data_IF_531923278618
#
_entry.id   IF_531923278618
#
_cell.length_a   1.000
_cell.length_b   1.000
_cell.length_c   1.000
_cell.angle_alpha   90.00
_cell.angle_beta   90.00
_cell.angle_gamma   90.00
#
_symmetry.space_group_name_H-M   'P 1'
#
loop_
_entity.id
_entity.type
_entity.pdbx_description
1 polymer ?
#
# COMPACT_ATOMS: atom_id res chain seq x y z
N UNK A 1 41.67 4.88 11.88
CA UNK A 1 40.94 5.51 10.36
C UNK A 1 39.50 4.19 10.52
N UNK A 2 38.78 4.82 11.15
CA UNK A 2 37.21 4.26 11.15
C UNK A 2 36.15 4.76 10.09
N UNK A 3 36.26 4.33 8.88
CA UNK A 3 35.47 4.24 7.90
C UNK A 3 33.48 4.08 8.48
N UNK A 4 33.24 5.49 9.05
CA UNK A 4 31.51 5.35 8.99
C UNK A 4 31.00 5.43 7.97
N UNK A 5 30.35 4.37 7.26
CA UNK A 5 29.21 4.21 6.36
C UNK A 5 28.42 4.87 7.00
N UNK A 6 27.70 6.22 6.23
CA UNK A 6 26.69 7.34 6.16
C UNK A 6 25.63 5.91 5.83
N UNK A 7 24.88 5.59 6.64
CA UNK A 7 23.58 5.61 6.36
C UNK A 7 22.99 6.46 5.49
N UNK A 8 22.93 6.85 4.49
CA UNK A 8 22.28 7.84 3.66
C UNK A 8 20.44 7.70 3.82
N UNK A 9 20.39 8.85 4.13
CA UNK A 9 18.90 9.08 4.37
C UNK A 9 18.27 9.24 2.74
N UNK A 10 17.79 7.87 2.57
CA UNK A 10 16.59 8.00 1.50
C UNK A 10 15.36 7.29 2.36
N UNK A 11 14.51 8.17 2.40
CA UNK A 11 13.39 8.08 3.26
C UNK A 11 12.61 7.44 1.25
N UNK A 12 12.33 6.47 1.54
CA UNK A 12 11.62 6.09 0.44
C UNK A 12 10.05 6.35 0.58
N UNK A 13 9.20 6.50 -0.03
CA UNK A 13 7.38 6.53 0.06
C UNK A 13 6.94 5.36 0.93
N UNK A 14 7.74 4.25 1.09
CA UNK A 14 7.03 3.30 2.04
C UNK A 14 7.09 3.60 3.62
N UNK A 15 7.94 4.23 3.90
CA UNK A 15 7.85 4.17 5.69
C UNK A 15 7.15 5.53 5.27
N UNK A 16 7.01 6.07 5.02
CA UNK A 16 6.14 7.66 5.25
C UNK A 16 4.55 7.57 5.30
N UNK A 17 4.25 6.46 4.39
CA UNK A 17 2.73 6.04 4.29
C UNK A 17 2.71 5.35 5.62
N UNK A 18 3.57 4.26 6.13
CA UNK A 18 3.23 3.43 7.67
C UNK A 18 3.18 4.24 8.51
N UNK A 19 3.75 5.31 8.65
CA UNK A 19 3.99 6.34 9.85
C UNK A 19 2.68 6.63 10.03
N UNK A 20 1.88 7.52 8.49
CA UNK A 20 0.54 8.15 8.37
C UNK A 20 -0.34 7.19 9.07
N UNK A 21 -0.36 5.69 8.36
CA UNK A 21 -1.42 4.84 8.67
C UNK A 21 -0.99 4.71 10.73
N UNK A 22 0.33 4.18 10.97
CA UNK A 22 0.11 4.46 12.39
C UNK A 22 -0.42 5.52 13.58
N UNK A 23 -0.15 6.92 12.57
CA UNK A 23 -1.11 7.72 13.23
C UNK A 23 -2.55 7.99 13.04
N UNK A 24 -3.31 7.48 12.01
CA UNK A 24 -4.44 7.57 12.05
C UNK A 24 -5.38 6.38 12.70
N UNK A 25 -4.42 5.11 12.89
CA UNK A 25 -5.26 3.81 13.99
C UNK A 25 -4.76 4.43 15.29
N UNK A 26 -4.00 5.15 15.33
CA UNK A 26 -3.58 5.22 17.13
C UNK A 26 -4.46 6.31 17.58
N UNK A 27 -4.69 7.27 16.43
CA UNK A 27 -5.71 8.32 16.62
C UNK A 27 -7.13 8.30 17.28
N UNK A 28 -7.83 6.89 15.79
CA UNK A 28 -9.03 6.46 15.72
C UNK A 28 -9.23 5.37 17.16
N UNK A 29 -8.20 4.97 17.77
CA UNK A 29 -8.37 4.18 18.96
C UNK A 29 -8.11 4.57 19.95
N UNK A 30 -8.14 6.14 20.15
CA UNK A 30 -7.93 7.28 21.10
C UNK A 30 -9.48 7.53 21.51
N UNK A 31 -10.10 8.09 20.06
CA UNK A 31 -11.41 8.34 19.71
C UNK A 31 -12.64 7.36 20.26
N UNK A 32 -12.08 6.22 19.84
CA UNK A 32 -13.27 4.77 20.13
C UNK A 32 -12.74 4.54 21.66
N UNK A 33 -12.00 4.58 22.12
CA UNK A 33 -11.45 3.94 23.29
C UNK A 33 -11.12 4.84 24.74
N UNK A 34 -11.08 6.38 24.12
CA UNK A 34 -10.24 7.06 25.52
C UNK A 34 -9.60 6.98 25.82
N UNK A 35 -9.10 8.23 26.64
CA UNK A 35 -7.53 8.17 27.83
C UNK A 35 -6.86 7.98 26.68
N UNK A 36 -5.64 7.09 27.17
CA UNK A 36 -4.26 6.75 26.87
C UNK A 36 -4.46 5.80 25.39
N UNK A 37 -5.46 5.58 25.07
CA UNK A 37 -5.58 4.02 24.45
C UNK A 37 -5.25 4.66 23.08
N UNK A 38 -4.24 3.59 22.63
CA UNK A 38 -3.50 3.71 20.83
C UNK A 38 -3.79 2.17 20.56
N UNK A 39 -3.14 2.40 19.26
CA UNK A 39 -3.51 0.94 18.33
C UNK A 39 -2.07 0.38 18.86
N UNK A 40 -2.34 -0.98 19.63
CA UNK A 40 -1.10 -2.03 19.03
C UNK A 40 -0.53 -2.58 17.71
N UNK A 41 0.78 -2.17 17.44
CA UNK A 41 0.89 -2.28 16.17
C UNK A 41 2.37 -2.84 16.28
N UNK A 42 2.42 -4.23 15.28
CA UNK A 42 3.73 -4.44 15.01
C UNK A 42 3.85 -3.59 12.79
N UNK A 43 5.13 -3.29 12.59
CA UNK A 43 5.44 -2.65 11.96
C UNK A 43 6.68 -3.18 10.69
N UNK A 44 6.51 -3.86 9.85
CA UNK A 44 7.61 -4.73 8.90
C UNK A 44 7.67 -3.53 7.64
N UNK A 45 8.76 -2.69 7.92
CA UNK A 45 9.18 -1.64 6.97
C UNK A 45 10.00 -2.44 5.68
N UNK A 46 9.76 -2.48 4.60
CA UNK A 46 10.97 -2.99 3.52
C UNK A 46 11.79 -1.57 3.02
N UNK A 47 12.76 -2.12 2.49
CA UNK A 47 13.87 -1.31 1.66
C UNK A 47 13.15 -1.11 0.27
N UNK A 48 12.42 0.16 0.13
CA UNK A 48 11.58 0.77 -1.17
C UNK A 48 12.50 -0.08 -2.21
N UNK A 49 13.45 0.48 -2.34
CA UNK A 49 14.75 0.40 -3.45
C UNK A 49 15.03 -1.58 -3.96
N UNK A 50 14.84 -2.06 -3.32
CA UNK A 50 14.44 -3.27 -3.31
C UNK A 50 13.12 -3.47 -4.29
N UNK A 51 11.77 -3.30 -3.54
CA UNK A 51 10.74 -3.24 -4.25
C UNK A 51 10.63 -2.67 -5.44
N UNK A 52 11.00 -1.46 -5.45
CA UNK A 52 11.06 -0.81 -6.90
C UNK A 52 11.85 -1.35 -7.85
N UNK A 53 13.18 -1.90 -7.80
CA UNK A 53 13.73 -2.73 -8.75
C UNK A 53 13.07 -3.72 -9.53
N UNK A 54 12.38 -4.61 -8.29
CA UNK A 54 11.40 -5.76 -8.99
C UNK A 54 10.52 -5.28 -9.89
N UNK A 55 9.42 -4.24 -9.34
CA UNK A 55 8.69 -3.65 -10.05
C UNK A 55 9.30 -3.31 -11.71
N UNK A 56 10.20 -2.30 -11.70
CA UNK A 56 10.83 -1.92 -12.46
C UNK A 56 11.46 -2.50 -13.86
N UNK A 57 11.33 -3.85 -13.30
CA UNK A 57 11.92 -5.34 -13.84
C UNK A 57 11.21 -6.11 -14.47
N UNK A 58 9.71 -6.00 -13.88
CA UNK A 58 8.86 -6.86 -14.15
C UNK A 58 8.49 -8.61 -13.17
N UNK A 59 9.21 -8.26 -12.03
CA UNK A 59 9.58 -9.20 -11.33
C UNK A 59 8.64 -9.69 -10.30
N UNK A 60 7.26 -9.35 -10.72
CA UNK A 60 6.19 -9.28 -9.83
C UNK A 60 6.16 -10.35 -8.72
N UNK A 61 6.60 -11.35 -9.37
CA UNK A 61 6.20 -12.57 -8.37
C UNK A 61 7.47 -12.91 -7.45
N UNK A 62 8.75 -12.39 -7.30
CA UNK A 62 9.62 -12.16 -6.49
C UNK A 62 9.10 -11.21 -5.45
N UNK A 63 8.81 -10.31 -6.00
CA UNK A 63 8.07 -8.61 -5.11
C UNK A 63 7.31 -8.99 -4.43
N UNK A 64 5.92 -10.34 -4.70
CA UNK A 64 5.23 -10.57 -4.06
C UNK A 64 5.63 -11.94 -2.87
N UNK A 65 6.77 -12.47 -3.11
CA UNK A 65 7.57 -13.49 -2.07
C UNK A 65 8.45 -12.89 -1.18
N UNK A 66 8.64 -11.35 -1.40
CA UNK A 66 9.41 -10.84 -0.40
C UNK A 66 7.64 -10.11 0.57
N UNK A 67 7.10 -9.75 -0.11
CA UNK A 67 5.75 -9.10 0.90
C UNK A 67 5.46 -10.39 1.99
N UNK A 68 5.03 -11.37 0.99
CA UNK A 68 4.57 -12.57 1.83
C UNK A 68 5.21 -13.40 2.70
N UNK A 69 6.83 -13.14 2.83
CA UNK A 69 7.68 -13.21 3.75
C UNK A 69 7.48 -12.41 4.92
N UNK A 70 7.45 -11.00 4.66
CA UNK A 70 7.29 -10.12 5.54
C UNK A 70 5.52 -10.24 6.40
N UNK A 71 4.61 -10.64 5.88
CA UNK A 71 3.42 -11.00 6.20
C UNK A 71 3.68 -12.24 7.53
N UNK A 72 4.72 -13.35 6.74
CA UNK A 72 4.74 -14.32 7.68
C UNK A 72 5.20 -13.90 8.89
N UNK A 73 6.18 -13.24 9.16
CA UNK A 73 6.81 -12.07 9.96
C UNK A 73 6.14 -11.71 10.96
N UNK A 74 4.65 -10.92 10.39
CA UNK A 74 3.83 -9.62 11.07
C UNK A 74 2.99 -11.26 12.09
N UNK A 75 2.82 -12.16 11.47
CA UNK A 75 1.81 -13.12 12.12
C UNK A 75 2.25 -13.99 13.49
N UNK A 76 3.60 -14.26 13.00
CA UNK A 76 4.64 -14.93 13.84
C UNK A 76 4.80 -13.92 15.07
N UNK A 77 4.79 -12.37 14.81
CA UNK A 77 4.96 -11.40 15.94
C UNK A 77 3.19 -10.94 16.77
N UNK A 78 2.09 -11.78 16.04
CA UNK A 78 1.00 -12.02 16.44
C UNK A 78 -0.15 -11.17 15.96
N UNK A 79 0.12 -10.73 14.91
CA UNK A 79 -0.84 -9.76 13.83
C UNK A 79 -2.17 -10.33 13.91
N UNK A 80 -3.29 -10.23 14.18
CA UNK A 80 -4.37 -11.07 13.42
C UNK A 80 -5.08 -11.03 11.91
N UNK A 81 -4.41 -9.36 11.59
CA UNK A 81 -4.96 -8.29 10.60
C UNK A 81 -3.68 -7.66 10.39
N UNK A 82 -3.46 -7.81 8.86
CA UNK A 82 -2.76 -7.22 7.66
C UNK A 82 -2.99 -6.09 7.17
N UNK A 83 -2.51 -4.82 7.00
CA UNK A 83 -2.23 -3.67 6.38
C UNK A 83 -1.10 -4.02 5.51
N UNK A 84 -1.27 -3.72 3.76
CA UNK A 84 -0.19 -3.42 2.95
C UNK A 84 -0.27 -1.99 3.06
N UNK A 85 0.01 -1.01 3.58
CA UNK A 85 0.17 0.20 3.26
C UNK A 85 0.68 0.67 1.95
N UNK A 86 0.18 0.45 0.72
CA UNK A 86 0.89 1.13 -0.35
C UNK A 86 -0.26 0.06 -1.44
N UNK A 87 -0.62 0.90 -2.99
CA UNK A 87 -1.37 0.56 -3.73
C UNK A 87 -1.05 -0.70 -4.52
N UNK A 88 0.19 0.08 -5.11
CA UNK A 88 0.68 -0.82 -6.75
C UNK A 88 0.87 -2.03 -5.93
N UNK A 89 1.39 -2.23 -4.78
CA UNK A 89 1.66 -3.82 -4.66
C UNK A 89 0.35 -4.69 -4.30
N UNK A 90 -0.82 -4.11 -3.77
CA UNK A 90 -1.60 -5.02 -4.15
C UNK A 90 -2.43 -5.65 -5.52
N UNK A 91 -0.94 -5.64 -6.67
CA UNK A 91 -1.06 -6.42 -7.62
C UNK A 91 -0.62 -7.79 -7.15
N UNK A 92 -0.56 -8.10 -6.36
CA UNK A 92 0.78 -9.17 -5.71
C UNK A 92 0.06 -9.55 -4.27
N UNK A 93 -1.34 -9.34 -4.30
CA UNK A 93 -1.50 -9.52 -2.48
C UNK A 93 -2.05 -11.14 -2.60
N UNK A 94 -2.87 -11.63 -3.31
CA UNK A 94 -2.84 -13.07 -3.32
C UNK A 94 -2.11 -14.13 -2.61
N UNK A 95 -0.98 -13.59 -2.91
CA UNK A 95 0.31 -14.20 -2.76
C UNK A 95 0.42 -13.84 -1.03
N UNK A 96 0.07 -12.87 -0.32
CA UNK A 96 0.31 -12.35 0.82
C UNK A 96 -0.95 -13.19 1.44
N UNK A 97 -2.07 -13.17 0.71
CA UNK A 97 -2.90 -14.11 1.75
C UNK A 97 -3.14 -15.79 1.45
N UNK A 98 -2.47 -15.92 0.51
CA UNK A 98 -1.72 -17.61 0.47
C UNK A 98 -1.02 -17.87 1.36
N UNK A 99 -0.06 -16.96 2.23
CA UNK A 99 0.79 -17.46 3.05
C UNK A 99 0.81 -17.24 4.24
N UNK A 100 -0.59 -16.48 4.57
CA UNK A 100 -0.80 -16.36 6.08
C UNK A 100 -2.27 -16.48 6.61
N UNK A 101 -2.44 -16.97 7.75
CA UNK A 101 -4.09 -17.16 8.38
C UNK A 101 -4.66 -15.64 9.00
N UNK A 102 -3.71 -14.88 8.66
CA UNK A 102 -4.06 -13.63 9.16
C UNK A 102 -5.17 -12.78 8.34
N UNK A 103 -6.14 -11.98 8.44
CA UNK A 103 -6.41 -11.23 7.91
C UNK A 103 -6.19 -10.40 6.72
N UNK A 104 -5.80 -10.14 5.72
CA UNK A 104 -5.51 -9.19 5.24
C UNK A 104 -6.33 -8.74 4.44
N UNK A 105 -6.49 -7.02 4.86
CA UNK A 105 -7.06 -5.83 4.33
C UNK A 105 -6.78 -5.48 2.80
N UNK A 106 -7.76 -5.73 2.54
CA UNK A 106 -7.41 -4.92 0.64
C UNK A 106 -7.85 -3.46 0.68
N UNK A 107 -6.90 -2.57 0.18
CA UNK A 107 -7.13 -0.84 0.02
C UNK A 107 -8.45 -0.82 -0.79
N UNK A 108 -8.72 -1.51 -2.04
CA UNK A 108 -9.56 -1.31 -2.76
C UNK A 108 -11.24 -1.58 -2.30
N UNK A 109 -11.04 -2.52 -1.41
CA UNK A 109 -12.30 -3.04 -0.57
C UNK A 109 -12.28 -1.43 0.35
N UNK A 110 -11.83 -1.10 0.96
CA UNK A 110 -11.63 -0.53 1.98
C UNK A 110 -12.71 0.85 1.10
N UNK A 111 -11.82 1.21 0.31
CA UNK A 111 -12.20 2.78 -0.45
C UNK A 111 -13.43 2.15 -0.96
N UNK A 112 -13.96 1.23 -1.60
CA UNK A 112 -15.46 1.20 -2.33
C UNK A 112 -16.79 1.43 -0.82
N UNK A 113 -15.60 0.17 -0.02
CA UNK A 113 -16.43 0.77 1.53
C UNK A 113 -17.21 2.33 1.80
N UNK A 114 -15.97 2.99 1.99
CA UNK A 114 -15.72 4.39 1.68
C UNK A 114 -16.87 5.35 0.80
N UNK A 115 -16.55 4.95 -0.33
CA UNK A 115 -17.49 5.60 -1.91
C UNK A 115 -18.93 5.01 -1.28
N UNK A 116 -19.41 4.06 -0.41
CA UNK A 116 -20.29 3.44 -0.58
C UNK A 116 -21.26 4.65 0.40
N UNK A 117 -20.67 4.39 1.74
CA UNK A 117 -20.93 5.56 2.51
C UNK A 117 -20.97 7.43 2.51
N UNK A 118 -20.29 7.27 1.56
CA UNK A 118 -20.21 8.49 0.86
C UNK A 118 -21.77 8.75 -0.36
N UNK A 119 -22.10 7.88 -0.63
CA UNK A 119 -23.27 7.70 -1.65
C UNK A 119 -22.71 7.88 -3.04
N UNK A 120 -21.02 8.06 -3.17
CA UNK A 120 -20.38 7.94 -4.68
C UNK A 120 -20.22 6.35 -5.17
N UNK A 121 -20.61 6.79 -6.71
CA UNK A 121 -20.40 5.33 -7.47
C UNK A 121 -19.97 5.36 -8.32
N UNK A 122 -19.47 6.90 -8.72
CA UNK A 122 -18.00 6.90 -9.92
C UNK A 122 -16.88 7.63 -9.32
N UNK A 123 -15.80 6.56 -9.54
CA UNK A 123 -14.91 7.46 -9.36
C UNK A 123 -13.93 7.59 -10.48
N UNK A 124 -12.77 8.70 -10.04
CA UNK A 124 -11.75 9.15 -10.91
C UNK A 124 -10.55 8.39 -9.83
N UNK A 125 -9.60 7.26 -10.68
CA UNK A 125 -8.48 6.80 -9.87
C UNK A 125 -7.08 7.28 -10.40
N UNK A 126 -6.77 8.25 -9.57
CA UNK A 126 -5.52 8.13 -9.57
C UNK A 126 -4.01 7.56 -9.31
N UNK A 127 -3.15 7.75 -9.97
CA UNK A 127 -1.86 6.68 -8.91
C UNK A 127 -0.38 6.55 -10.10
N UNK A 128 0.22 5.79 -9.97
CA UNK A 128 1.38 4.89 -10.95
C UNK A 128 0.84 4.63 -11.82
N UNK A 129 1.07 4.41 -12.49
CA UNK A 129 1.29 3.84 -14.24
C UNK A 129 0.44 2.29 -13.73
N UNK A 130 1.11 1.90 -12.80
CA UNK A 130 0.60 0.17 -12.29
C UNK A 130 -0.69 -0.09 -11.82
N UNK A 131 -1.00 1.60 -10.66
CA UNK A 131 -2.32 1.26 -10.33
C UNK A 131 -3.48 1.65 -11.24
N UNK A 132 -3.25 2.68 -12.23
CA UNK A 132 -4.38 3.09 -12.93
C UNK A 132 -4.26 2.10 -14.20
N UNK A 133 -3.09 1.51 -14.86
CA UNK A 133 -3.60 0.56 -15.92
C UNK A 133 -3.62 -0.92 -15.95
N UNK A 134 -3.04 -1.70 -14.55
CA UNK A 134 -3.79 -2.80 -14.18
C UNK A 134 -4.86 -3.27 -13.43
N UNK A 135 -5.46 -4.38 -13.68
CA UNK A 135 -6.56 -4.43 -13.28
C UNK A 135 -7.11 -4.93 -11.78
N UNK A 136 -6.40 -5.03 -11.54
CA UNK A 136 -5.95 -5.66 -9.65
C UNK A 136 -6.77 -4.69 -9.06
N UNK A 137 -6.73 -2.89 -9.04
CA UNK A 137 -7.12 -2.15 -8.45
C UNK A 137 -9.11 -1.95 -9.44
N UNK A 138 -8.68 -1.21 -9.82
CA UNK A 138 -10.12 -0.34 -10.86
C UNK A 138 -10.92 -2.01 -11.54
N UNK A 139 -10.17 -3.05 -11.48
CA UNK A 139 -11.45 -4.44 -11.72
C UNK A 139 -11.85 -5.09 -10.22
N UNK A 140 -11.28 -5.09 -9.06
CA UNK A 140 -11.85 -5.09 -8.05
C UNK A 140 -12.63 -4.45 -7.69
N UNK A 141 -12.92 -3.25 -7.75
CA UNK A 141 -13.44 -1.87 -7.64
C UNK A 141 -15.58 -2.29 -8.45
N UNK A 142 -15.02 -2.48 -10.03
CA UNK A 142 -15.87 -2.42 -10.62
C UNK A 142 -16.78 -4.21 -10.51
N UNK A 143 -15.98 -5.49 -10.21
CA UNK A 143 -16.74 -6.80 -10.61
C UNK A 143 -17.03 -6.84 -9.34
N UNK A 144 -16.17 -6.34 -7.75
CA UNK A 144 -16.86 -6.95 -6.87
C UNK A 144 -17.57 -6.01 -6.07
N UNK A 145 -17.47 -4.99 -6.23
CA UNK A 145 -18.24 -3.79 -5.48
C UNK A 145 -19.56 -2.36 -6.75
N UNK A 146 -19.34 -2.94 -7.89
CA UNK A 146 -20.30 -2.37 -8.79
C UNK A 146 -19.73 -0.64 -9.33
N UNK A 147 -18.78 -0.56 -8.51
CA UNK A 147 -18.45 0.95 -8.84
C UNK A 147 -17.87 1.32 -9.82
N UNK A 148 -18.23 2.40 -10.50
CA UNK A 148 -17.65 3.18 -12.11
C UNK A 148 -16.49 3.68 -11.51
N UNK A 149 -15.10 3.00 -12.67
CA UNK A 149 -13.70 4.02 -12.27
C UNK A 149 -13.65 4.49 -13.35
N UNK A 150 -13.07 6.09 -13.86
CA UNK A 150 -12.54 6.51 -14.60
C UNK A 150 -11.01 6.40 -14.19
N UNK A 151 -10.15 6.62 -15.54
CA UNK A 151 -8.44 6.67 -15.57
C UNK A 151 -8.50 7.78 -16.12
N UNK A 152 -7.50 8.42 -16.33
CA UNK A 152 -7.09 9.79 -17.23
C UNK A 152 -6.52 8.96 -18.48
N UNK A 153 -6.25 9.81 -19.12
CA UNK A 153 -5.60 9.98 -20.65
C UNK A 153 -4.55 9.35 -20.68
N UNK A 154 -3.70 8.66 -21.96
CA UNK A 154 -2.47 8.35 -22.17
C UNK A 154 -1.42 9.29 -21.18
N UNK A 155 -1.50 10.37 -21.52
CA UNK A 155 -0.79 11.53 -21.89
C UNK A 155 -0.38 12.11 -20.46
N UNK A 156 -1.99 12.48 -19.61
CA UNK A 156 -1.78 12.18 -18.03
C UNK A 156 -1.35 11.21 -16.95
N UNK A 157 -1.44 9.50 -17.61
CA UNK A 157 -1.15 8.67 -16.68
C UNK A 157 0.42 8.72 -17.10
N UNK A 158 1.64 9.04 -17.91
CA UNK A 158 2.80 9.09 -17.65
C UNK A 158 2.56 10.11 -17.17
N UNK A 159 2.79 11.54 -17.14
CA UNK A 159 2.85 12.20 -16.21
C UNK A 159 2.43 12.68 -14.78
N UNK A 160 1.29 11.58 -14.52
CA UNK A 160 1.66 11.23 -13.41
C UNK A 160 2.43 10.45 -12.60
N UNK A 161 2.70 9.52 -13.56
CA UNK A 161 3.50 8.54 -13.06
C UNK A 161 5.17 9.53 -12.58
N UNK A 162 5.23 10.01 -13.75
CA UNK A 162 6.75 10.67 -13.66
C UNK A 162 6.77 11.73 -12.44
N UNK A 163 5.35 12.46 -11.97
CA UNK A 163 5.31 13.34 -10.73
C UNK A 163 5.38 12.03 -9.76
N UNK A 164 5.11 11.39 -9.53
CA UNK A 164 4.87 10.40 -8.34
C UNK A 164 6.42 9.98 -8.21
N UNK A 165 7.01 9.08 -9.31
CA UNK A 165 8.25 8.85 -8.84
C UNK A 165 9.30 9.82 -8.92
N UNK A 166 9.61 10.83 -9.72
CA UNK A 166 10.72 12.15 -9.76
C UNK A 166 10.41 13.11 -8.89
N UNK A 167 9.12 13.26 -8.41
CA UNK A 167 8.93 14.53 -7.21
C UNK A 167 8.49 13.78 -6.17
N UNK A 168 7.30 13.33 -6.07
CA UNK A 168 7.27 12.77 -4.70
C UNK A 168 7.30 11.71 -3.54
N UNK A 169 7.99 10.51 -4.36
CA UNK A 169 9.32 10.04 -3.86
C UNK A 169 10.37 10.35 -3.42
N UNK A 170 11.20 11.60 -4.13
CA UNK A 170 12.65 11.87 -3.55
C UNK A 170 12.66 13.00 -2.82
N UNK A 171 11.03 13.53 -2.35
CA UNK A 171 10.62 14.41 -1.56
C UNK A 171 11.25 15.97 -1.80
#
# INVERSE_FOLDING_TARGET
GGGGRGVGRRGGVAWAWSVEYERVMSREGRARCGGVASADLVVRSLDFSVIEQLQASDRWEEAGDVLAAAAIDLERAGAEVIVLCTNTMHRVIDRIEAAVSAEVLNIADATAEAARRAGVADLALLGTRYTMEADFYAGRLRERHGLTVRIPGEADRAELHRIIYEELVVG
#
